data_IF_293442351064
#
_entry.id   IF_293442351064
#
_cell.length_a   1.000
_cell.length_b   1.000
_cell.length_c   1.000
_cell.angle_alpha   90.00
_cell.angle_beta   90.00
_cell.angle_gamma   90.00
#
_symmetry.space_group_name_H-M   'P 1'
#
loop_
_entity.id
_entity.type
_entity.pdbx_description
1 polymer ?
#
# COMPACT_ATOMS: atom_id res chain seq x y z
N UNK A 1 -18.98 0.37 -24.09
CA UNK A 1 -17.48 0.38 -23.70
C UNK A 1 -17.62 0.54 -22.49
N UNK A 2 -17.26 -0.31 -21.90
CA UNK A 2 -16.45 -0.21 -20.52
C UNK A 2 -14.76 0.02 -20.72
N UNK A 3 -14.94 1.55 -20.50
CA UNK A 3 -13.51 2.37 -20.05
C UNK A 3 -12.39 1.57 -19.11
N UNK A 4 -10.94 1.46 -19.55
CA UNK A 4 -10.49 0.76 -18.51
C UNK A 4 -10.46 1.18 -17.63
N UNK A 5 -10.21 1.09 -16.67
CA UNK A 5 -10.10 1.51 -15.34
C UNK A 5 -8.61 1.96 -15.04
N UNK A 6 -8.45 3.55 -14.95
CA UNK A 6 -7.72 4.57 -15.17
C UNK A 6 -6.76 3.99 -13.87
N UNK A 7 -6.55 3.04 -12.43
CA UNK A 7 -5.93 2.46 -11.83
C UNK A 7 -6.41 1.01 -11.23
N UNK A 8 -5.43 0.56 -10.46
CA UNK A 8 -5.91 -0.86 -9.64
C UNK A 8 -5.38 -1.13 -8.79
N UNK A 9 -6.65 -2.00 -7.90
CA UNK A 9 -5.69 -2.34 -6.12
C UNK A 9 -4.68 -2.11 -6.10
N UNK A 10 -3.83 -2.68 -7.07
CA UNK A 10 -2.12 -2.74 -7.15
C UNK A 10 -1.40 -1.76 -7.29
N UNK A 11 -1.72 -1.12 -7.71
CA UNK A 11 -1.15 0.33 -7.99
C UNK A 11 -1.94 1.79 -6.99
N UNK A 12 -3.13 1.72 -6.46
CA UNK A 12 -2.77 2.06 -4.72
C UNK A 12 -2.15 1.64 -3.61
N UNK A 13 -2.21 0.32 -3.90
CA UNK A 13 -1.27 -0.82 -2.47
C UNK A 13 0.33 0.04 -2.78
N UNK A 14 0.80 0.04 -4.25
CA UNK A 14 2.19 0.36 -4.21
C UNK A 14 2.48 1.86 -4.00
N UNK A 15 1.22 2.63 -4.60
CA UNK A 15 1.80 4.23 -3.89
C UNK A 15 1.47 4.32 -2.53
N UNK A 16 0.63 3.57 -1.79
CA UNK A 16 0.79 3.27 -0.28
C UNK A 16 1.62 2.79 0.49
N UNK A 17 2.35 2.15 -0.15
CA UNK A 17 3.48 1.41 0.19
C UNK A 17 4.50 2.47 0.19
N UNK A 18 4.51 2.93 -0.96
CA UNK A 18 5.89 4.29 -1.30
C UNK A 18 5.92 5.26 -0.25
N UNK A 19 4.38 5.52 -0.23
CA UNK A 19 4.22 6.89 0.89
C UNK A 19 4.76 6.18 2.42
N UNK A 20 4.38 5.26 3.05
CA UNK A 20 4.60 4.66 4.27
C UNK A 20 6.13 4.48 3.92
N UNK A 21 6.90 4.35 3.11
CA UNK A 21 8.84 4.24 3.22
C UNK A 21 9.12 5.57 3.51
N UNK A 22 8.60 6.70 2.99
CA UNK A 22 8.75 7.54 3.14
C UNK A 22 8.51 8.43 4.55
N UNK A 23 7.04 8.59 4.99
CA UNK A 23 6.23 9.28 5.87
C UNK A 23 5.61 8.58 6.66
N UNK A 24 6.11 7.64 6.90
CA UNK A 24 5.76 6.60 7.69
C UNK A 24 4.04 5.99 7.73
N UNK A 25 3.28 5.74 8.84
CA UNK A 25 2.03 5.39 9.18
C UNK A 25 1.05 6.67 8.34
N UNK A 26 1.93 7.68 8.53
CA UNK A 26 0.54 8.83 7.28
C UNK A 26 0.94 8.80 5.74
N UNK A 27 2.30 8.23 5.57
CA UNK A 27 1.66 7.79 4.13
C UNK A 27 1.01 7.14 3.41
N UNK A 28 0.35 6.09 3.96
CA UNK A 28 -0.64 5.29 3.28
C UNK A 28 -2.08 6.11 3.39
N UNK A 29 -2.48 7.86 3.44
CA UNK A 29 -3.54 8.54 3.50
C UNK A 29 -4.29 8.61 2.43
N UNK A 30 -5.14 8.65 2.39
CA UNK A 30 -6.33 8.35 1.22
C UNK A 30 -5.97 9.38 -0.01
N UNK A 31 -5.94 10.71 0.67
CA UNK A 31 -5.26 11.92 -0.27
C UNK A 31 -3.39 11.96 -0.55
N UNK A 32 -2.80 11.67 -0.03
CA UNK A 32 -1.62 11.06 -0.66
C UNK A 32 -1.48 10.40 -1.72
N UNK A 33 -2.39 9.32 -1.73
CA UNK A 33 -2.10 8.24 -2.17
C UNK A 33 -2.94 8.36 -3.67
N UNK A 34 -4.16 9.30 -3.52
CA UNK A 34 -4.86 9.80 -4.82
C UNK A 34 -4.06 10.62 -5.44
N UNK A 35 -3.06 11.62 -4.84
CA UNK A 35 -2.42 12.51 -5.50
C UNK A 35 -1.40 12.18 -6.00
N UNK A 36 -0.65 10.94 -5.81
CA UNK A 36 0.59 9.75 -6.31
C UNK A 36 -0.17 9.30 -7.44
N UNK A 37 -1.31 9.19 -7.66
CA UNK A 37 -2.06 8.77 -8.85
C UNK A 37 -2.18 9.39 -9.95
N UNK A 38 -2.38 10.67 -9.41
CA UNK A 38 -2.93 11.79 -10.63
C UNK A 38 -4.50 11.73 -10.47
N UNK A 39 -5.30 11.08 -9.35
CA UNK A 39 -6.75 10.84 -9.03
C UNK A 39 -7.48 11.38 -8.20
N UNK A 40 -8.75 12.13 -8.43
CA UNK A 40 -9.61 12.38 -6.98
C UNK A 40 -9.24 11.62 -6.27
N UNK A 41 -9.25 12.36 -4.96
CA UNK A 41 -9.51 11.17 -3.35
C UNK A 41 -10.97 10.17 -3.48
N UNK A 42 -12.08 10.67 -4.06
CA UNK A 42 -13.30 10.26 -4.55
C UNK A 42 -13.40 8.47 -5.42
N UNK A 43 -12.17 8.96 -6.45
CA UNK A 43 -12.22 7.72 -7.22
C UNK A 43 -11.32 6.52 -6.39
N UNK A 44 -10.70 6.77 -5.77
CA UNK A 44 -10.43 5.42 -4.40
C UNK A 44 -11.34 4.57 -3.79
N UNK A 45 -12.28 5.56 -3.36
CA UNK A 45 -13.47 4.87 -2.25
C UNK A 45 -14.05 3.66 -3.34
N UNK A 46 -13.62 3.49 -5.01
CA UNK A 46 -14.56 2.56 -5.31
C UNK A 46 -14.09 1.41 -5.51
N UNK A 47 -12.48 1.17 -5.01
CA UNK A 47 -11.76 0.12 -4.76
C UNK A 47 -11.78 -0.32 -3.44
N UNK A 48 -12.90 -0.27 -2.20
CA UNK A 48 -12.98 -0.86 -0.89
C UNK A 48 -11.86 -0.87 -0.01
N UNK A 49 -10.56 -0.87 -0.71
CA UNK A 49 -9.00 -0.69 0.30
C UNK A 49 -8.46 0.88 0.30
N UNK A 50 -9.06 1.63 0.67
CA UNK A 50 -8.57 3.09 2.03
C UNK A 50 -8.77 3.29 3.20
N UNK A 51 -8.01 4.82 3.39
CA UNK A 51 -7.94 4.63 4.90
C UNK A 51 -7.23 3.42 5.65
N UNK A 52 -8.13 3.12 6.85
CA UNK A 52 -7.22 2.10 8.00
C UNK A 52 -7.19 1.41 7.25
N UNK A 53 -8.04 0.84 6.23
CA UNK A 53 -7.92 -1.02 5.75
C UNK A 53 -7.00 -0.93 4.96
N UNK A 54 -6.37 0.71 3.97
CA UNK A 54 -4.77 0.67 3.42
C UNK A 54 -3.63 0.32 4.10
N UNK A 55 -3.70 1.57 5.45
CA UNK A 55 -2.65 1.23 6.46
C UNK A 55 -2.75 0.04 6.93
N UNK A 56 -3.78 -0.82 6.88
CA UNK A 56 -3.74 -2.54 7.48
C UNK A 56 -2.76 -2.85 6.72
N UNK A 57 -3.24 -2.97 5.42
CA UNK A 57 -3.26 -3.77 4.50
C UNK A 57 -1.52 -3.49 4.78
N UNK A 58 -0.86 -2.57 4.31
CA UNK A 58 0.44 -1.84 4.35
C UNK A 58 1.02 -2.85 5.54
N UNK A 59 0.62 -2.83 6.45
CA UNK A 59 1.50 -2.75 7.67
C UNK A 59 1.48 -4.06 8.37
N UNK A 60 0.32 -5.21 7.42
CA UNK A 60 0.28 -6.75 7.12
C UNK A 60 1.68 -7.03 6.31
N UNK A 61 1.79 -6.64 5.26
CA UNK A 61 2.86 -6.71 3.89
C UNK A 61 4.59 -6.60 4.94
N UNK A 62 4.31 -5.58 5.20
CA UNK A 62 6.03 -4.82 6.29
C UNK A 62 6.38 -6.04 7.15
N UNK A 63 5.28 -6.36 7.77
CA UNK A 63 5.17 -7.51 8.73
C UNK A 63 5.46 -8.69 8.58
N UNK A 64 5.26 -9.31 7.44
CA UNK A 64 5.38 -10.00 6.43
C UNK A 64 7.00 -10.15 5.88
N UNK A 65 7.63 -9.34 5.57
CA UNK A 65 8.61 -8.79 5.36
C UNK A 65 9.68 -8.92 6.09
N UNK A 66 9.32 -8.66 7.29
CA UNK A 66 10.51 -8.72 8.58
C UNK A 66 10.65 -10.20 9.17
N UNK A 67 8.95 -10.93 9.22
CA UNK A 67 9.41 -12.01 9.63
C UNK A 67 9.89 -13.04 8.54
N UNK A 68 9.83 -13.28 7.41
CA UNK A 68 10.52 -13.94 5.91
C UNK A 68 12.00 -13.33 6.16
N UNK A 69 12.42 -12.11 6.37
CA UNK A 69 13.71 -11.75 6.89
C UNK A 69 14.01 -12.39 8.21
N UNK A 70 13.73 -12.78 9.24
CA UNK A 70 14.30 -13.36 10.35
C UNK A 70 14.31 -14.87 10.25
N UNK A 71 13.70 -15.36 9.85
CA UNK A 71 13.63 -17.20 9.50
C UNK A 71 14.93 -17.30 8.24
N UNK A 72 14.99 -16.58 7.26
CA UNK A 72 16.66 -16.39 6.70
C UNK A 72 17.57 -16.09 7.41
N UNK A 73 17.87 -15.40 7.76
CA UNK A 73 19.00 -15.14 9.15
C UNK A 73 18.46 -16.26 10.29
N UNK A 74 17.53 -16.76 10.60
CA UNK A 74 17.80 -18.62 11.54
C UNK A 74 18.19 -19.69 11.03
N UNK A 75 18.27 -19.58 9.19
CA UNK A 75 18.24 -20.70 8.68
C UNK A 75 20.21 -20.69 8.07
N UNK A 76 20.38 -18.79 8.36
CA UNK A 76 21.98 -18.84 7.96
C UNK A 76 22.81 -19.30 9.23
N UNK A 77 22.23 -19.37 10.61
CA UNK A 77 23.00 -19.90 11.58
C UNK A 77 23.33 -21.72 11.65
N UNK A 78 24.79 -21.54 11.44
CA UNK A 78 25.12 -23.09 11.31
C UNK A 78 24.86 -23.50 12.55
#
# INVERSE_FOLDING_TARGET
MLYPPKTSPRAIFDAAWEGFERDGAEGPAVRGVAAALGLAPNALFRYHLVGDALLAAVADEGAGLLLASREDAGRAVP
#
